data_IF_532751645022
#
_entry.id   IF_532751645022
#
_cell.length_a   1.000
_cell.length_b   1.000
_cell.length_c   1.000
_cell.angle_alpha   90.00
_cell.angle_beta   90.00
_cell.angle_gamma   90.00
#
_symmetry.space_group_name_H-M   'P 1'
#
loop_
_entity.id
_entity.type
_entity.pdbx_description
1 polymer ?
#
# COMPACT_ATOMS: atom_id res chain seq x y z
N UNK A 1 -30.39 9.79 -5.55
CA UNK A 1 -30.44 9.54 -6.83
C UNK A 1 -29.78 8.17 -7.39
N UNK A 2 -31.07 7.53 -8.41
CA UNK A 2 -30.63 6.47 -8.57
C UNK A 2 -29.92 6.49 -10.05
N UNK A 3 -28.74 5.47 -10.21
CA UNK A 3 -27.75 6.00 -11.18
C UNK A 3 -28.56 5.02 -12.21
N UNK A 4 -28.54 6.62 -13.50
CA UNK A 4 -29.19 5.80 -14.86
C UNK A 4 -28.26 4.42 -15.12
N UNK A 5 -29.65 3.60 -16.14
CA UNK A 5 -29.10 2.49 -16.69
C UNK A 5 -27.82 2.36 -17.53
N UNK A 6 -27.60 3.34 -18.46
CA UNK A 6 -26.74 3.22 -19.25
C UNK A 6 -25.11 3.32 -18.34
N UNK A 7 -25.70 3.54 -17.18
CA UNK A 7 -24.29 3.97 -15.90
C UNK A 7 -23.68 2.77 -15.36
N UNK A 8 -24.65 1.83 -14.82
CA UNK A 8 -24.53 0.88 -14.93
C UNK A 8 -24.11 -0.29 -15.54
N UNK A 9 -24.59 -0.06 -16.34
CA UNK A 9 -23.90 -0.84 -17.76
C UNK A 9 -22.39 -0.45 -17.87
N UNK A 10 -22.27 1.02 -17.98
CA UNK A 10 -20.95 0.76 -18.12
C UNK A 10 -20.09 0.76 -16.87
N UNK A 11 -20.58 0.72 -15.43
CA UNK A 11 -19.96 0.09 -14.47
C UNK A 11 -19.68 -1.59 -14.57
N UNK A 12 -20.48 -2.06 -14.82
CA UNK A 12 -20.44 -3.68 -15.18
C UNK A 12 -19.39 -3.73 -15.99
N UNK A 13 -19.29 -3.26 -17.54
CA UNK A 13 -18.78 -3.42 -18.42
C UNK A 13 -17.36 -3.08 -18.25
N UNK A 14 -16.52 -2.19 -17.30
CA UNK A 14 -15.49 -1.39 -16.76
C UNK A 14 -14.40 -2.50 -16.96
N UNK A 15 -14.09 -3.62 -16.24
CA UNK A 15 -12.84 -4.80 -16.27
C UNK A 15 -12.96 -4.75 -17.55
N UNK A 16 -14.01 -5.11 -18.54
CA UNK A 16 -13.54 -5.40 -20.05
C UNK A 16 -13.15 -3.88 -21.07
N UNK A 17 -13.01 -3.15 -20.44
CA UNK A 17 -12.73 -2.35 -21.40
C UNK A 17 -11.70 -1.40 -20.67
N UNK A 18 -11.57 -0.88 -19.42
CA UNK A 18 -10.38 -0.25 -18.96
C UNK A 18 -9.23 -0.81 -18.77
N UNK A 19 -8.05 -0.77 -19.42
CA UNK A 19 -6.74 -1.32 -19.64
C UNK A 19 -5.60 -1.95 -18.23
N UNK A 20 -6.07 -0.84 -17.41
CA UNK A 20 -5.24 -0.70 -16.29
C UNK A 20 -6.25 -2.03 -15.56
N UNK A 21 -7.42 -2.52 -15.54
CA UNK A 21 -8.12 -3.65 -14.71
C UNK A 21 -8.06 -5.25 -15.86
N UNK A 22 -8.54 -4.42 -17.11
CA UNK A 22 -8.07 -6.09 -18.11
C UNK A 22 -7.09 -6.76 -18.25
N UNK A 23 -5.74 -5.83 -17.88
CA UNK A 23 -4.73 -6.66 -18.26
C UNK A 23 -4.13 -7.09 -16.89
N UNK A 24 -4.80 -6.80 -15.20
CA UNK A 24 -4.32 -7.20 -14.13
C UNK A 24 -5.40 -8.62 -14.11
N UNK A 25 -6.71 -8.34 -14.62
CA UNK A 25 -7.82 -8.92 -14.72
C UNK A 25 -7.21 -10.46 -15.67
N UNK A 26 -6.54 -10.48 -16.91
CA UNK A 26 -6.38 -11.61 -17.69
C UNK A 26 -4.86 -12.34 -17.19
N UNK A 27 -4.14 -11.40 -16.43
CA UNK A 27 -3.14 -11.84 -15.80
C UNK A 27 -3.60 -12.74 -14.45
N UNK A 28 -4.21 -12.22 -13.83
CA UNK A 28 -4.56 -13.07 -12.51
C UNK A 28 -5.76 -14.37 -12.55
N UNK A 29 -6.35 -13.99 -13.89
CA UNK A 29 -7.16 -15.32 -14.93
C UNK A 29 -5.66 -16.40 -14.60
N UNK A 30 -5.15 -15.99 -15.87
CA UNK A 30 -3.76 -17.15 -16.49
C UNK A 30 -3.13 -17.78 -14.78
N UNK A 31 -2.84 -16.80 -14.22
CA UNK A 31 -2.06 -17.51 -13.01
C UNK A 31 -3.21 -18.10 -11.92
N UNK A 32 -4.17 -18.58 -12.21
CA UNK A 32 -5.11 -18.70 -11.13
C UNK A 32 -5.70 -19.98 -11.93
N UNK A 33 -5.80 -19.95 -13.59
CA UNK A 33 -5.75 -20.97 -14.10
C UNK A 33 -4.74 -22.03 -14.36
N UNK A 34 -3.29 -21.61 -14.39
CA UNK A 34 -2.64 -22.71 -14.09
C UNK A 34 -2.39 -23.06 -12.38
N UNK A 35 -3.04 -22.49 -11.62
CA UNK A 35 -2.79 -22.74 -10.16
C UNK A 35 -4.09 -23.91 -10.17
N UNK A 36 -4.94 -24.08 -10.91
CA UNK A 36 -6.09 -25.13 -10.54
C UNK A 36 -5.70 -26.21 -11.62
N UNK A 37 -4.05 -26.24 -12.15
CA UNK A 37 -3.75 -27.43 -12.74
C UNK A 37 -2.53 -28.14 -12.00
N UNK A 38 -1.89 -27.31 -10.71
CA UNK A 38 -0.53 -27.45 -10.65
C UNK A 38 -0.68 -28.40 -9.67
N UNK A 39 -1.62 -29.19 -9.33
CA UNK A 39 -2.19 -29.59 -7.90
C UNK A 39 -1.39 -29.48 -6.18
N UNK A 40 -0.87 -29.95 -5.64
CA UNK A 40 -0.01 -29.58 -4.28
C UNK A 40 0.64 -27.78 -4.26
N UNK A 41 1.22 -27.94 -5.52
CA UNK A 41 2.29 -26.68 -6.16
C UNK A 41 1.39 -25.49 -6.63
N UNK A 42 0.44 -26.09 -7.17
CA UNK A 42 -1.35 -25.44 -7.22
C UNK A 42 -1.84 -24.25 -6.32
N UNK A 43 -2.20 -25.30 -4.72
CA UNK A 43 -2.76 -25.19 -4.04
C UNK A 43 -1.58 -23.91 -3.04
N UNK A 44 -0.62 -24.25 -3.45
CA UNK A 44 0.35 -22.66 -2.60
C UNK A 44 0.75 -22.02 -3.56
N UNK A 45 0.27 -21.65 -4.49
CA UNK A 45 0.46 -20.90 -5.92
C UNK A 45 -1.10 -19.90 -5.61
N UNK A 46 -2.25 -21.00 -5.34
CA UNK A 46 -3.59 -19.98 -5.12
C UNK A 46 -3.57 -19.66 -3.60
N UNK A 47 -2.80 -19.96 -2.91
CA UNK A 47 -2.15 -19.37 -1.64
C UNK A 47 -1.83 -17.96 -1.48
N UNK A 48 -0.74 -17.98 -2.36
CA UNK A 48 -0.04 -16.60 -2.46
C UNK A 48 -1.11 -15.54 -3.40
N UNK A 49 -2.02 -16.17 -4.70
CA UNK A 49 -2.29 -15.38 -5.65
C UNK A 49 -3.74 -14.57 -4.94
N UNK A 50 -4.11 -15.57 -4.34
CA UNK A 50 -5.39 -14.58 -3.45
C UNK A 50 -5.55 -13.82 -2.83
N UNK A 51 -4.88 -13.25 -1.58
CA UNK A 51 -4.15 -11.66 -1.53
C UNK A 51 -4.25 -10.79 -1.99
N UNK A 52 -3.59 -11.08 -3.43
CA UNK A 52 -3.33 -9.89 -4.54
C UNK A 52 -4.83 -9.85 -5.22
N UNK A 53 -5.66 -10.96 -5.41
CA UNK A 53 -6.52 -10.74 -6.36
C UNK A 53 -7.44 -9.96 -5.55
N UNK A 54 -7.36 -10.05 -4.02
CA UNK A 54 -8.32 -9.27 -3.28
C UNK A 54 -8.35 -8.08 -3.22
N UNK A 55 -6.79 -7.41 -2.62
CA UNK A 55 -6.23 -6.19 -3.11
C UNK A 55 -6.33 -5.46 -4.27
N UNK A 56 -6.56 -6.22 -5.03
CA UNK A 56 -6.76 -5.42 -6.43
C UNK A 56 -8.40 -5.14 -6.58
N UNK A 57 -8.86 -5.84 -5.99
CA UNK A 57 -10.63 -5.65 -6.05
C UNK A 57 -11.00 -4.41 -5.04
N UNK A 58 -10.63 -4.72 -3.97
CA UNK A 58 -10.55 -3.17 -3.28
C UNK A 58 -9.89 -1.47 -3.76
N UNK A 59 -8.79 -2.18 -4.11
CA UNK A 59 -8.11 -0.66 -5.30
C UNK A 59 -8.95 -0.27 -5.64
N UNK A 60 -9.53 -1.39 -6.56
CA UNK A 60 -10.59 -1.03 -7.97
C UNK A 60 -11.58 -0.31 -7.31
N UNK A 61 -12.46 -0.94 -6.31
CA UNK A 61 -13.80 0.10 -5.81
C UNK A 61 -13.51 1.19 -5.19
N UNK A 62 -12.58 1.54 -4.33
CA UNK A 62 -11.90 2.72 -4.00
C UNK A 62 -11.69 3.44 -5.58
N UNK A 63 -11.01 3.31 -6.04
CA UNK A 63 -10.38 4.12 -7.76
C UNK A 63 -11.56 4.26 -7.98
N UNK A 64 -12.92 3.77 -8.05
CA UNK A 64 -14.13 3.56 -8.78
C UNK A 64 -14.83 4.83 -8.09
N UNK A 65 -14.91 4.72 -6.45
CA UNK A 65 -15.58 5.31 -5.79
C UNK A 65 -15.08 6.96 -5.51
N UNK A 66 -13.45 7.32 -6.15
CA UNK A 66 -13.21 8.44 -6.26
C UNK A 66 -13.13 8.68 -7.83
N UNK A 67 -13.83 7.81 -8.57
CA UNK A 67 -13.67 8.41 -10.06
C UNK A 67 -12.17 8.69 -10.94
N UNK A 68 -11.30 7.68 -10.36
CA UNK A 68 -10.21 7.89 -10.58
C UNK A 68 -9.53 6.19 -11.36
N UNK A 69 -8.43 6.25 -11.84
CA UNK A 69 -8.13 5.05 -12.76
C UNK A 69 -7.41 4.38 -11.25
N UNK A 70 -7.84 2.61 -11.64
CA UNK A 70 -6.72 2.26 -10.47
C UNK A 70 -5.47 2.31 -10.80
N UNK A 71 -4.66 1.93 -9.56
CA UNK A 71 -3.09 1.49 -9.77
C UNK A 71 -2.67 0.00 -10.79
N UNK A 72 -2.18 -0.02 -11.53
CA UNK A 72 -1.35 -1.57 -11.61
C UNK A 72 -0.95 -2.29 -10.59
N UNK A 73 -1.49 -3.46 -10.51
CA UNK A 73 -0.83 -4.17 -9.48
C UNK A 73 0.64 -4.49 -9.38
N UNK A 74 1.47 -4.27 -8.56
CA UNK A 74 3.02 -4.03 -8.25
C UNK A 74 3.55 -5.62 -7.33
N UNK A 75 4.36 -6.11 -6.89
CA UNK A 75 5.37 -6.98 -6.04
C UNK A 75 4.38 -6.77 -4.56
N UNK A 76 4.65 -5.87 -4.01
CA UNK A 76 3.90 -5.81 -3.25
C UNK A 76 2.53 -6.31 -2.87
N UNK A 77 1.50 -5.81 -4.07
CA UNK A 77 -0.02 -6.80 -3.83
C UNK A 77 0.35 -8.29 -3.38
N UNK A 78 1.70 -9.21 -3.20
CA UNK A 78 1.28 -10.69 -3.39
C UNK A 78 2.52 -10.60 -1.70
N UNK A 79 2.44 -9.47 -1.05
CA UNK A 79 2.05 -9.53 0.61
C UNK A 79 1.29 -9.84 1.68
N UNK A 80 1.26 -10.68 2.05
CA UNK A 80 0.08 -11.48 3.43
C UNK A 80 -0.49 -10.61 4.48
N UNK A 81 1.08 -9.54 4.35
CA UNK A 81 0.97 -8.76 5.62
C UNK A 81 1.28 -7.10 5.54
N UNK A 82 0.85 -6.97 4.17
CA UNK A 82 0.52 -5.50 3.73
C UNK A 82 -0.81 -4.93 3.91
N UNK A 83 -0.82 -4.05 3.96
CA UNK A 83 -2.33 -3.23 4.00
C UNK A 83 -3.73 -4.54 4.43
N UNK A 84 -3.50 -4.85 5.92
CA UNK A 84 -4.30 -5.89 5.83
C UNK A 84 -5.97 -5.32 6.05
N UNK A 85 -6.94 -4.53 6.29
CA UNK A 85 -7.82 -3.87 5.88
C UNK A 85 -7.99 -4.57 4.67
N UNK A 86 -7.72 -5.12 3.48
CA UNK A 86 -7.69 -5.44 1.51
C UNK A 86 -8.32 -7.05 1.71
N UNK A 87 -8.00 -7.08 2.98
CA UNK A 87 -8.03 -9.02 2.90
C UNK A 87 -9.87 -8.84 4.14
N UNK A 88 -10.22 -7.90 4.32
CA UNK A 88 -10.97 -8.08 5.38
C UNK A 88 -12.53 -8.41 4.73
N UNK A 89 -12.76 -8.10 3.54
CA UNK A 89 -14.09 -8.64 2.51
C UNK A 89 -13.95 -10.44 2.91
N UNK A 90 -12.90 -10.89 2.91
CA UNK A 90 -13.18 -12.60 2.87
C UNK A 90 -14.09 -12.78 4.17
N UNK A 91 -13.49 -12.05 5.16
CA UNK A 91 -13.95 -12.27 6.50
C UNK A 91 -14.94 -12.09 7.00
N UNK A 92 -15.54 -11.19 6.20
CA UNK A 92 -17.24 -10.69 6.18
C UNK A 92 -18.00 -11.50 5.12
N UNK A 93 -17.62 -11.88 3.72
CA UNK A 93 -18.41 -12.67 3.14
C UNK A 93 -18.37 -14.40 3.73
N UNK A 94 -17.01 -15.00 3.89
CA UNK A 94 -17.12 -16.06 4.58
C UNK A 94 -18.47 -16.03 5.95
N UNK A 95 -18.56 -15.25 6.87
CA UNK A 95 -19.48 -15.22 8.06
C UNK A 95 -20.78 -14.58 7.20
N UNK A 96 -20.90 -14.10 6.72
CA UNK A 96 -22.47 -13.80 5.97
C UNK A 96 -22.60 -15.22 5.10
N UNK A 97 -21.73 -15.99 4.35
CA UNK A 97 -22.45 -17.41 4.20
C UNK A 97 -22.64 -18.29 4.84
N UNK A 98 -22.09 -18.41 5.75
CA UNK A 98 -22.20 -19.19 7.16
C UNK A 98 -23.39 -18.95 7.87
N UNK A 99 -23.59 -17.72 7.96
CA UNK A 99 -24.89 -17.40 8.94
C UNK A 99 -25.87 -17.81 7.79
N UNK A 100 -25.86 -17.68 6.28
CA UNK A 100 -27.17 -17.75 5.49
C UNK A 100 -27.71 -19.55 5.34
N UNK A 101 -26.83 -19.95 5.58
CA UNK A 101 -26.66 -21.45 5.46
C UNK A 101 -27.66 -22.02 6.46
N UNK A 102 -26.51 -21.88 7.82
CA UNK A 102 -27.15 -21.92 9.14
C UNK A 102 -28.66 -21.91 9.46
N UNK A 103 -29.06 -20.65 8.96
CA UNK A 103 -30.28 -20.09 8.91
C UNK A 103 -30.76 -21.07 8.59
N UNK A 104 -30.47 -21.35 6.95
CA UNK A 104 -31.80 -22.27 6.24
C UNK A 104 -31.52 -23.36 6.83
N UNK A 105 -30.63 -23.82 7.42
CA UNK A 105 -30.68 -25.46 7.89
C UNK A 105 -31.87 -25.61 8.98
N UNK A 106 -31.53 -24.52 10.17
CA UNK A 106 -32.36 -24.46 11.35
C UNK A 106 -34.01 -23.81 11.39
N UNK A 107 -34.06 -22.91 10.31
CA UNK A 107 -35.60 -22.22 10.10
C UNK A 107 -36.37 -22.42 8.76
N UNK A 108 -35.50 -23.48 7.89
CA UNK A 108 -35.73 -23.54 6.48
C UNK A 108 -35.92 -22.53 5.36
N UNK A 109 -36.48 -22.61 4.09
CA UNK A 109 -36.21 -22.26 3.06
C UNK A 109 -35.89 -20.92 3.25
N UNK A 110 -37.11 -20.18 3.82
CA UNK A 110 -37.78 -18.65 4.50
C UNK A 110 -36.85 -18.52 4.91
N UNK A 111 -36.15 -18.66 5.83
CA UNK A 111 -35.01 -17.88 6.11
C UNK A 111 -33.50 -17.78 5.64
N UNK A 112 -33.23 -18.75 5.06
CA UNK A 112 -32.55 -18.83 3.75
C UNK A 112 -32.98 -17.29 3.34
N UNK A 113 -33.89 -17.35 2.18
CA UNK A 113 -33.96 -16.14 1.56
C UNK A 113 -34.10 -15.25 2.05
N UNK A 114 -33.94 -14.87 3.38
CA UNK A 114 -34.31 -13.16 4.00
C UNK A 114 -33.04 -13.18 4.26
N UNK A 115 -32.03 -14.17 4.63
CA UNK A 115 -30.53 -14.02 4.97
C UNK A 115 -29.59 -13.88 3.52
N UNK A 116 -30.04 -14.10 2.73
CA UNK A 116 -29.54 -13.81 1.39
C UNK A 116 -29.75 -12.44 1.13
N UNK A 117 -30.91 -11.96 0.65
CA UNK A 117 -31.50 -10.69 0.99
C UNK A 117 -30.65 -9.60 1.74
N UNK A 118 -30.58 -10.25 3.42
CA UNK A 118 -29.78 -9.51 4.31
C UNK A 118 -28.79 -9.29 3.31
N UNK A 119 -27.81 -10.15 3.81
CA UNK A 119 -26.28 -10.39 2.98
C UNK A 119 -26.21 -9.76 1.40
N UNK A 120 -26.80 -9.86 0.97
CA UNK A 120 -26.71 -9.21 -0.36
C UNK A 120 -26.81 -7.89 -0.47
N UNK A 121 -27.57 -7.04 0.49
CA UNK A 121 -27.77 -6.04 1.03
C UNK A 121 -26.27 -5.13 2.20
N UNK A 122 -26.02 -5.82 2.99
CA UNK A 122 -24.93 -5.60 4.09
C UNK A 122 -23.92 -5.93 3.20
N UNK A 123 -23.17 -6.90 2.21
CA UNK A 123 -22.18 -6.86 2.09
C UNK A 123 -21.42 -5.61 0.87
N UNK A 124 -22.21 -5.12 -0.05
CA UNK A 124 -21.52 -3.94 -0.55
C UNK A 124 -21.55 -2.84 0.60
N UNK A 125 -22.20 -2.89 1.48
CA UNK A 125 -22.31 -1.83 2.41
C UNK A 125 -20.98 -1.55 2.85
N UNK A 126 -20.93 -3.22 3.65
CA UNK A 126 -19.23 -3.45 4.60
C UNK A 126 -18.15 -2.74 3.78
N UNK A 127 -18.22 -3.50 2.22
CA UNK A 127 -16.67 -3.49 1.57
C UNK A 127 -16.88 -1.28 1.31
N UNK A 128 -18.00 -0.91 0.71
CA UNK A 128 -17.93 0.78 0.48
C UNK A 128 -17.36 0.93 1.49
N UNK A 129 -17.88 1.00 3.39
CA UNK A 129 -16.99 1.97 3.77
C UNK A 129 -16.02 1.09 4.35
N UNK A 130 -15.51 -0.27 4.37
CA UNK A 130 -14.25 -0.50 4.39
C UNK A 130 -13.25 0.48 3.44
N UNK A 131 -13.74 0.57 1.69
CA UNK A 131 -12.75 1.62 1.08
C UNK A 131 -12.53 2.66 1.78
N UNK A 132 -13.72 3.22 2.18
CA UNK A 132 -13.65 4.56 2.12
C UNK A 132 -12.99 4.82 3.77
N UNK A 133 -12.93 3.81 4.39
CA UNK A 133 -12.60 4.18 6.04
C UNK A 133 -10.79 3.67 6.31
N UNK A 134 -10.63 2.43 5.52
CA UNK A 134 -9.52 1.45 5.54
C UNK A 134 -9.84 0.71 6.64
N UNK A 135 -10.85 0.96 7.52
CA UNK A 135 -11.21 0.00 8.98
C UNK A 135 -11.60 -0.71 8.75
N UNK A 136 -11.20 -2.23 8.94
CA UNK A 136 -11.91 -3.44 9.27
C UNK A 136 -12.89 -3.35 10.42
N UNK A 137 -12.92 -2.79 11.65
CA UNK A 137 -13.77 -2.65 12.34
C UNK A 137 -14.88 -1.17 12.40
N UNK A 138 -14.54 -0.22 11.62
CA UNK A 138 -16.00 0.39 11.00
C UNK A 138 -16.22 -0.01 9.94
N UNK A 139 -16.10 -0.95 8.98
CA UNK A 139 -16.66 -1.55 8.27
C UNK A 139 -18.05 -2.32 8.39
N UNK A 140 -17.88 -2.98 9.63
CA UNK A 140 -19.31 -3.69 10.41
C UNK A 140 -19.80 -2.47 11.45
N UNK A 141 -19.27 -1.04 12.13
CA UNK A 141 -19.53 -0.41 12.94
C UNK A 141 -21.37 -0.12 12.46
N UNK A 142 -22.75 -0.42 12.84
CA UNK A 142 -23.87 -0.24 12.63
C UNK A 142 -24.23 1.27 12.90
N UNK A 143 -23.28 2.05 13.18
CA UNK A 143 -23.34 4.03 13.08
C UNK A 143 -22.89 4.14 11.52
N UNK A 144 -21.59 3.39 11.10
CA UNK A 144 -21.06 3.91 9.73
C UNK A 144 -21.86 3.46 8.75
N UNK A 145 -22.27 1.83 9.20
CA UNK A 145 -23.53 1.37 7.90
C UNK A 145 -25.06 2.59 7.66
N UNK A 146 -25.28 2.55 9.00
CA UNK A 146 -26.36 3.30 9.00
C UNK A 146 -26.19 5.06 8.35
N UNK A 147 -25.34 5.69 8.63
CA UNK A 147 -24.94 6.67 7.17
C UNK A 147 -24.56 6.62 6.17
N UNK A 148 -24.00 5.44 6.01
CA UNK A 148 -24.08 4.90 4.34
C UNK A 148 -25.28 5.08 3.89
N UNK A 149 -26.25 4.32 4.42
CA UNK A 149 -27.55 3.91 3.63
C UNK A 149 -28.67 5.01 3.94
N UNK A 150 -28.48 5.55 4.64
CA UNK A 150 -28.80 7.20 4.76
C UNK A 150 -29.02 7.53 3.55
N UNK A 151 -27.85 7.51 2.99
CA UNK A 151 -27.02 8.54 1.87
C UNK A 151 -27.24 7.45 0.36
N UNK A 152 -26.90 6.38 0.53
CA UNK A 152 -26.66 5.49 -0.63
C UNK A 152 -27.85 4.14 -1.04
N UNK A 153 -28.94 4.10 0.53
CA UNK A 153 -29.83 2.49 0.31
C UNK A 153 -30.37 2.62 -1.00
N UNK A 154 -30.87 3.94 -1.38
CA UNK A 154 -31.57 3.46 -3.42
C UNK A 154 -30.38 3.31 -4.17
N UNK A 155 -29.44 2.77 -4.30
CA UNK A 155 -28.78 2.69 -4.96
C UNK A 155 -27.93 1.43 -4.87
N UNK A 156 -28.28 0.81 -3.54
CA UNK A 156 -27.55 -0.17 -3.47
C UNK A 156 -28.17 -1.39 -3.68
N UNK A 157 -29.41 -1.94 -3.66
CA UNK A 157 -30.34 -2.90 -4.10
C UNK A 157 -30.03 -3.33 -5.87
N UNK A 158 -29.50 -2.66 -6.46
CA UNK A 158 -28.23 -3.00 -7.76
C UNK A 158 -27.28 -3.68 -7.60
N UNK A 159 -26.47 -3.29 -6.65
CA UNK A 159 -25.36 -4.34 -6.33
C UNK A 159 -25.86 -5.77 -5.95
N UNK A 160 -26.99 -5.75 -4.94
CA UNK A 160 -27.62 -6.45 -4.19
C UNK A 160 -28.42 -7.58 -5.33
N UNK A 161 -28.72 -7.26 -6.47
CA UNK A 161 -29.37 -7.89 -7.79
C UNK A 161 -28.67 -8.46 -8.74
N UNK A 162 -27.36 -7.66 -8.45
CA UNK A 162 -26.10 -8.74 -9.31
C UNK A 162 -25.21 -9.54 -8.82
N UNK A 163 -25.23 -9.25 -7.46
CA UNK A 163 -24.97 -10.40 -6.88
C UNK A 163 -25.87 -11.76 -6.82
N UNK A 164 -27.21 -11.67 -6.67
CA UNK A 164 -28.40 -12.69 -6.93
C UNK A 164 -27.69 -13.17 -8.53
N UNK A 165 -27.53 -12.30 -9.47
CA UNK A 165 -27.16 -12.67 -10.94
C UNK A 165 -25.90 -13.18 -10.86
N UNK A 166 -25.11 -13.34 -10.13
CA UNK A 166 -23.16 -13.71 -10.55
C UNK A 166 -23.98 -15.52 -9.84
N UNK A 167 -24.13 -15.08 -8.16
CA UNK A 167 -24.64 -16.41 -7.74
C UNK A 167 -25.05 -17.13 -8.83
N UNK A 168 -26.05 -17.28 -9.36
CA UNK A 168 -26.91 -17.82 -10.61
C UNK A 168 -25.98 -18.04 -11.37
N UNK A 169 -25.29 -17.37 -11.97
CA UNK A 169 -24.36 -17.29 -13.24
C UNK A 169 -23.62 -18.49 -12.97
N UNK A 170 -22.19 -18.20 -11.75
CA UNK A 170 -21.63 -19.77 -11.10
C UNK A 170 -22.15 -20.88 -10.56
N UNK A 171 -23.63 -20.83 -11.05
CA UNK A 171 -23.95 -22.08 -10.88
C UNK A 171 -24.14 -22.57 -12.33
N UNK A 172 -24.67 -21.84 -12.67
CA UNK A 172 -25.13 -22.19 -14.54
C UNK A 172 -23.11 -22.58 -15.02
N UNK A 173 -21.62 -21.85 -14.16
CA UNK A 173 -20.44 -21.76 -15.21
C UNK A 173 -20.31 -23.32 -14.58
N UNK A 174 -20.89 -24.18 -14.00
CA UNK A 174 -20.27 -25.84 -13.59
C UNK A 174 -20.08 -26.51 -14.65
N UNK A 175 -20.88 -25.90 -15.65
CA UNK A 175 -20.93 -26.75 -17.16
C UNK A 175 -19.88 -26.22 -18.18
N UNK A 176 -19.04 -25.46 -17.51
CA UNK A 176 -17.88 -25.03 -18.75
C UNK A 176 -16.33 -25.80 -18.31
N UNK A 177 -15.51 -25.62 -19.42
CA UNK A 177 -14.17 -25.40 -19.16
C UNK A 177 -13.70 -24.59 -17.80
N UNK A 178 -12.53 -25.19 -16.68
CA UNK A 178 -12.27 -25.09 -15.91
C UNK A 178 -12.15 -23.48 -15.98
N UNK A 179 -10.70 -22.98 -16.95
CA UNK A 179 -10.14 -21.85 -17.42
C UNK A 179 -11.68 -20.62 -17.71
N UNK A 180 -12.42 -21.50 -18.36
CA UNK A 180 -13.68 -20.29 -18.88
C UNK A 180 -14.36 -20.41 -17.51
N UNK A 181 -14.52 -20.97 -16.60
CA UNK A 181 -15.71 -20.73 -15.42
C UNK A 181 -14.57 -19.94 -14.26
N UNK A 182 -13.08 -19.46 -14.42
CA UNK A 182 -12.56 -19.19 -13.67
C UNK A 182 -12.47 -17.32 -14.34
N UNK A 183 -12.66 -17.41 -15.60
CA UNK A 183 -12.51 -16.34 -15.97
C UNK A 183 -13.95 -15.29 -16.13
N UNK A 184 -15.05 -16.20 -16.24
CA UNK A 184 -15.86 -15.67 -15.98
C UNK A 184 -16.22 -14.85 -14.41
N UNK A 185 -15.94 -16.12 -13.60
CA UNK A 185 -15.69 -15.84 -12.46
C UNK A 185 -15.32 -14.61 -11.53
N UNK A 186 -13.78 -14.40 -12.04
CA UNK A 186 -13.19 -13.34 -11.88
C UNK A 186 -13.81 -11.80 -12.53
N UNK A 187 -14.09 -12.35 -13.93
CA UNK A 187 -14.83 -11.05 -14.68
C UNK A 187 -16.11 -10.35 -13.76
N UNK A 188 -17.10 -11.34 -13.08
CA UNK A 188 -17.93 -11.21 -12.30
C UNK A 188 -17.65 -10.42 -10.86
N UNK A 189 -16.48 -10.74 -10.74
CA UNK A 189 -16.31 -10.10 -9.09
C UNK A 189 -15.62 -8.70 -9.69
N UNK A 190 -14.70 -8.87 -10.04
CA UNK A 190 -14.43 -7.77 -11.05
C UNK A 190 -15.41 -6.58 -11.24
N UNK A 191 -16.25 -6.67 -11.88
CA UNK A 191 -17.54 -5.77 -12.74
C UNK A 191 -18.12 -5.67 -10.97
N UNK A 192 -18.72 -6.75 -9.98
CA UNK A 192 -19.19 -6.24 -8.64
C UNK A 192 -18.01 -5.15 -8.08
N UNK A 193 -16.77 -5.40 -7.92
CA UNK A 193 -16.71 -4.04 -7.13
C UNK A 193 -16.35 -2.91 -7.45
N UNK A 194 -16.05 -3.04 -9.40
CA UNK A 194 -16.72 -1.36 -10.19
C UNK A 194 -17.45 -0.84 -9.95
N UNK A 195 -18.98 -1.99 -10.01
CA UNK A 195 -20.39 -1.56 -9.58
C UNK A 195 -20.38 -1.09 -8.37
N UNK A 196 -19.89 -1.60 -7.33
CA UNK A 196 -20.31 -0.78 -6.01
C UNK A 196 -19.15 0.34 -5.65
N UNK A 197 -18.04 0.53 -5.91
CA UNK A 197 -17.27 1.91 -6.21
C UNK A 197 -17.81 3.10 -7.23
N UNK A 198 -18.71 2.53 -8.23
CA UNK A 198 -19.70 3.73 -9.41
C UNK A 198 -21.12 3.76 -8.18
N UNK A 199 -21.68 2.96 -7.11
CA UNK A 199 -22.46 3.68 -6.61
C UNK A 199 -22.28 4.27 -5.58
N UNK A 200 -21.41 4.69 -5.04
CA UNK A 200 -21.02 5.50 -4.13
C UNK A 200 -20.70 6.35 -4.63
N UNK A 201 -19.65 6.95 -5.58
CA UNK A 201 -18.99 7.97 -6.24
C UNK A 201 -19.72 9.33 -6.08
N UNK A 202 -20.92 9.26 -6.95
CA UNK A 202 -22.11 10.13 -7.03
C UNK A 202 -22.21 10.89 -5.53
N UNK A 203 -21.77 10.60 -4.65
CA UNK A 203 -22.55 10.98 -3.36
C UNK A 203 -21.05 11.64 -2.45
N UNK A 204 -19.91 11.74 -3.36
CA UNK A 204 -18.89 12.18 -2.71
C UNK A 204 -18.50 11.83 -0.85
N UNK A 205 -18.90 10.04 -0.51
CA UNK A 205 -18.56 10.15 0.33
C UNK A 205 -17.25 9.71 1.20
N UNK A 206 -16.09 9.43 0.04
CA UNK A 206 -15.04 9.25 0.01
C UNK A 206 -14.24 11.12 0.94
N UNK A 207 -14.67 11.91 0.10
CA UNK A 207 -14.34 13.38 0.83
C UNK A 207 -15.33 13.74 1.86
N UNK A 208 -16.57 13.27 2.49
CA UNK A 208 -17.11 13.68 3.05
C UNK A 208 -16.78 13.14 4.57
N UNK A 209 -15.73 11.79 4.88
CA UNK A 209 -15.05 11.40 5.49
C UNK A 209 -14.36 11.56 6.12
N UNK A 210 -13.10 11.53 4.79
CA UNK A 210 -11.88 12.16 5.23
C UNK A 210 -11.60 13.62 6.27
N UNK A 211 -11.32 13.23 7.06
CA UNK A 211 -10.53 14.51 8.15
C UNK A 211 -9.92 15.13 6.48
N UNK A 212 -10.46 16.64 6.08
CA UNK A 212 -10.18 17.23 5.27
C UNK A 212 -8.39 17.08 4.53
N UNK A 213 -8.42 16.46 3.46
CA UNK A 213 -6.78 16.44 3.00
C UNK A 213 -6.76 17.69 3.49
N UNK A 214 -5.50 18.12 3.81
CA UNK A 214 -4.34 19.27 4.37
C UNK A 214 -4.63 19.44 2.68
N UNK A 215 -5.29 20.97 2.33
CA UNK A 215 -6.08 21.52 1.78
C UNK A 215 -5.64 21.20 -0.09
N UNK A 216 -6.15 20.44 -1.18
CA UNK A 216 -5.77 20.36 -2.42
C UNK A 216 -4.22 19.61 -2.55
N UNK A 217 -4.09 18.37 -2.03
CA UNK A 217 -2.79 18.04 -2.54
C UNK A 217 -1.55 18.80 -2.84
N UNK A 218 -0.90 19.91 -2.15
CA UNK A 218 0.45 20.64 -3.10
C UNK A 218 1.08 19.65 -3.58
N UNK A 219 1.40 20.53 -5.01
CA UNK A 219 2.30 20.07 -6.15
C UNK A 219 3.52 19.06 -4.74
N UNK A 220 3.91 19.95 -3.59
CA UNK A 220 4.86 19.98 -2.75
C UNK A 220 4.83 18.88 -1.93
N UNK A 221 3.44 18.35 -1.83
CA UNK A 221 2.88 16.91 -1.32
C UNK A 221 3.80 15.62 -1.84
N UNK A 222 2.85 15.90 -3.22
CA UNK A 222 2.98 14.91 -4.15
C UNK A 222 4.61 14.36 -4.23
N UNK A 223 5.12 15.29 -4.50
CA UNK A 223 6.75 15.47 -4.54
C UNK A 223 7.09 15.19 -3.67
N UNK A 224 6.97 15.69 -2.42
CA UNK A 224 7.20 14.79 -0.97
C UNK A 224 7.58 13.41 -1.06
N UNK A 225 6.01 12.97 -1.45
CA UNK A 225 5.65 11.75 -0.97
C UNK A 225 6.74 10.47 -2.14
N UNK A 226 6.94 11.21 -3.41
CA UNK A 226 8.00 10.42 -4.43
C UNK A 226 8.92 10.62 -3.84
N UNK A 227 9.35 11.86 -3.68
CA UNK A 227 11.14 11.86 -3.09
C UNK A 227 11.48 11.00 -2.12
N UNK A 228 10.26 10.61 -1.22
CA UNK A 228 10.78 9.44 -0.04
C UNK A 228 10.49 8.33 -0.74
N UNK A 229 9.50 7.51 -1.23
CA UNK A 229 9.57 7.13 -2.19
C UNK A 229 10.92 6.20 -2.97
N UNK A 230 11.30 7.39 -4.08
CA UNK A 230 12.43 7.25 -4.51
C UNK A 230 13.81 7.15 -3.32
N UNK A 231 14.05 8.12 -2.34
CA UNK A 231 14.83 7.92 -1.23
C UNK A 231 15.19 5.81 -0.93
N UNK A 232 13.66 5.58 -0.43
CA UNK A 232 13.57 4.08 -0.08
C UNK A 232 14.26 3.36 -0.89
N UNK A 233 14.28 3.38 -2.10
CA UNK A 233 14.24 2.62 -3.19
C UNK A 233 16.02 2.79 -3.16
N UNK A 234 16.59 3.88 -3.07
CA UNK A 234 17.94 3.91 -3.22
C UNK A 234 18.58 3.31 -2.26
N UNK A 235 18.34 3.43 -1.08
CA UNK A 235 18.26 2.85 0.35
C UNK A 235 18.62 1.31 0.43
N UNK A 236 17.69 0.86 -0.23
CA UNK A 236 17.28 -0.56 -0.54
C UNK A 236 18.12 -1.08 -1.41
N UNK A 237 18.24 -0.92 -2.71
CA UNK A 237 19.79 -1.10 -3.23
C UNK A 237 21.14 -1.05 -2.63
N UNK A 238 21.05 0.31 -2.26
CA UNK A 238 22.54 0.16 -1.42
C UNK A 238 22.79 -0.66 -0.32
N UNK A 239 22.11 -1.00 0.37
CA UNK A 239 21.74 -2.16 1.24
C UNK A 239 22.49 -3.43 0.60
N UNK A 240 21.58 -3.99 -0.29
CA UNK A 240 21.83 -4.56 -1.38
C UNK A 240 23.19 -4.77 -1.56
N UNK A 241 24.18 -3.85 -1.61
CA UNK A 241 25.20 -3.93 -2.32
C UNK A 241 26.36 -4.01 -1.26
N UNK A 242 25.65 -3.41 -0.35
CA UNK A 242 26.92 -3.24 0.95
C UNK A 242 26.64 -4.49 2.15
N UNK A 243 25.68 -5.10 1.92
CA UNK A 243 25.63 -6.56 2.49
C UNK A 243 25.90 -7.99 1.89
N UNK A 244 26.39 -7.67 0.58
CA UNK A 244 27.10 -8.51 -0.37
C UNK A 244 28.41 -8.15 -0.92
N UNK A 245 28.91 -7.22 0.09
CA UNK A 245 30.64 -6.86 0.26
C UNK A 245 31.22 -5.34 -0.53
N UNK A 246 30.26 -5.52 -1.50
CA UNK A 246 30.20 -3.88 -2.76
C UNK A 246 30.09 -2.99 -1.58
N UNK A 247 30.69 -2.64 -0.69
CA UNK A 247 30.82 -1.21 0.23
C UNK A 247 30.57 -0.07 -0.37
N UNK A 248 31.94 0.33 -1.57
CA UNK A 248 32.31 1.16 -1.86
C UNK A 248 30.94 1.42 -2.90
N UNK A 249 30.50 0.92 -3.80
CA UNK A 249 29.19 0.62 -4.68
C UNK A 249 27.51 1.20 -3.98
N UNK A 250 27.32 0.76 -2.80
CA UNK A 250 26.63 1.30 -2.42
C UNK A 250 26.77 2.44 -1.71
N UNK A 251 27.68 2.76 -1.15
CA UNK A 251 27.85 3.84 -0.71
C UNK A 251 27.97 5.43 -1.81
N UNK A 252 28.64 4.84 -2.48
CA UNK A 252 28.59 5.84 -3.78
C UNK A 252 26.97 5.96 -4.55
N UNK A 253 26.70 4.91 -4.84
CA UNK A 253 25.15 4.90 -5.01
C UNK A 253 24.24 6.11 -4.17
N UNK A 254 24.45 5.75 -2.81
CA UNK A 254 23.84 6.85 -1.83
C UNK A 254 24.36 8.22 -2.45
N UNK A 255 25.50 8.30 -2.12
CA UNK A 255 26.32 10.06 -2.50
C UNK A 255 25.77 10.61 -4.03
N UNK A 256 25.32 9.78 -4.94
CA UNK A 256 25.33 10.02 -5.98
C UNK A 256 23.53 10.10 -6.45
N UNK A 257 22.79 9.94 -5.52
CA UNK A 257 21.42 10.12 -5.37
C UNK A 257 21.08 11.35 -4.45
N UNK A 258 22.18 11.83 -3.40
CA UNK A 258 22.03 12.92 -2.50
C UNK A 258 21.95 14.21 -3.60
N UNK A 259 22.92 13.67 -4.28
CA UNK A 259 23.64 14.57 -5.41
C UNK A 259 22.36 15.29 -6.65
N UNK A 260 21.63 14.17 -6.69
CA UNK A 260 20.21 14.61 -7.29
C UNK A 260 19.17 14.95 -6.89
N UNK A 261 19.13 14.73 -5.41
CA UNK A 261 18.18 14.97 -4.43
C UNK A 261 17.58 16.82 -4.35
N UNK A 262 15.91 17.06 -4.48
CA UNK A 262 15.90 18.73 -4.56
C UNK A 262 16.68 19.27 -3.40
N UNK A 263 16.78 18.61 -2.05
CA UNK A 263 17.01 18.92 -1.00
C UNK A 263 18.44 17.41 -0.37
N UNK A 264 19.93 18.37 -0.51
CA UNK A 264 20.42 17.20 -0.24
C UNK A 264 20.89 17.07 1.02
N UNK A 265 20.42 18.59 1.76
CA UNK A 265 20.92 18.38 3.37
C UNK A 265 20.23 17.02 3.86
N UNK A 266 18.59 17.44 3.60
CA UNK A 266 17.68 16.66 4.34
C UNK A 266 17.84 15.00 3.37
N UNK A 267 18.36 14.82 2.06
CA UNK A 267 18.64 13.26 1.74
C UNK A 267 19.58 12.91 3.09
N UNK A 268 20.69 13.44 3.10
CA UNK A 268 22.06 13.36 3.88
C UNK A 268 21.04 12.51 5.04
N UNK A 269 20.68 13.43 5.80
CA UNK A 269 20.56 13.19 7.32
C UNK A 269 19.29 11.83 7.50
N UNK A 270 18.19 12.00 6.09
CA UNK A 270 17.26 10.89 5.83
C UNK A 270 18.17 9.37 6.40
N UNK A 271 19.43 9.56 5.36
CA UNK A 271 19.91 8.41 4.61
C UNK A 271 20.13 7.71 5.87
N UNK A 272 21.65 8.74 6.51
CA UNK A 272 22.12 8.47 7.97
C UNK A 272 21.38 7.89 8.84
N UNK A 273 20.29 8.68 8.97
CA UNK A 273 19.17 7.97 10.46
C UNK A 273 18.45 6.21 9.96
N UNK A 274 18.32 6.14 8.39
CA UNK A 274 17.58 5.31 8.32
C UNK A 274 18.75 3.97 8.33
N UNK A 275 20.06 4.30 7.49
CA UNK A 275 21.44 3.31 8.23
C UNK A 275 21.68 2.82 9.61
N UNK A 276 20.89 4.19 10.38
CA UNK A 276 21.55 3.57 11.75
C UNK A 276 20.32 2.66 12.29
N UNK A 277 19.74 1.93 11.65
CA UNK A 277 18.15 0.72 11.97
C UNK A 277 18.61 0.14 11.25
N UNK A 278 19.90 -0.35 10.85
CA UNK A 278 20.65 -1.24 9.78
C UNK A 278 21.47 -2.54 10.96
N UNK A 279 21.05 -3.65 10.66
CA UNK A 279 22.04 -4.76 11.46
C UNK A 279 23.24 -4.71 12.08
N UNK A 280 23.81 -4.16 11.13
CA UNK A 280 25.16 -3.53 10.89
C UNK A 280 25.45 -2.01 10.76
N UNK A 281 25.92 -1.05 11.51
CA UNK A 281 25.64 0.35 12.21
C UNK A 281 27.02 1.36 11.22
N UNK A 282 28.43 0.15 10.99
CA UNK A 282 29.21 0.80 10.59
C UNK A 282 29.08 1.33 9.05
N UNK A 283 28.21 0.80 8.24
CA UNK A 283 27.97 1.70 7.01
C UNK A 283 28.18 2.90 7.21
N UNK A 284 26.78 3.06 8.26
CA UNK A 284 26.00 4.19 8.79
C UNK A 284 27.23 4.99 9.25
N UNK A 285 28.38 4.85 9.85
CA UNK A 285 29.71 5.83 10.18
C UNK A 285 30.29 6.26 8.92
N UNK A 286 30.51 5.60 8.27
CA UNK A 286 31.44 5.45 6.72
C UNK A 286 30.72 6.82 5.85
N UNK A 287 29.24 6.82 5.87
CA UNK A 287 28.40 7.40 5.15
C UNK A 287 29.07 9.04 6.15
N UNK A 288 28.52 8.94 7.30
CA UNK A 288 28.80 9.99 7.86
C UNK A 288 30.00 10.85 8.12
N UNK A 289 30.94 10.09 7.60
CA UNK A 289 32.43 10.90 7.28
C UNK A 289 32.17 11.53 5.99
N UNK A 290 31.20 11.16 5.17
CA UNK A 290 31.37 12.25 4.03
C UNK A 290 30.53 13.26 4.28
N UNK A 291 29.59 13.11 5.15
CA UNK A 291 28.66 14.41 4.97
C UNK A 291 29.50 15.24 6.46
N UNK A 292 30.11 14.47 7.11
CA UNK A 292 31.52 15.42 8.30
C UNK A 292 32.37 16.26 7.38
N UNK A 293 32.89 15.68 6.00
CA UNK A 293 33.34 16.62 5.45
C UNK A 293 32.60 17.95 4.71
N UNK A 294 31.44 17.53 4.04
CA UNK A 294 30.84 17.91 3.66
C UNK A 294 30.20 19.39 4.11
N UNK A 295 29.79 19.34 5.25
CA UNK A 295 29.86 20.26 6.39
C UNK A 295 30.59 21.09 6.71
N UNK A 296 32.21 20.56 6.98
CA UNK A 296 33.30 21.42 6.86
C UNK A 296 33.95 21.97 5.86
N UNK A 297 33.60 21.46 4.53
CA UNK A 297 34.07 22.36 3.24
C UNK A 297 32.95 23.45 3.44
N UNK A 298 31.81 23.60 3.50
CA UNK A 298 31.24 24.18 3.52
C UNK A 298 30.83 25.63 4.47
N UNK A 299 31.91 25.25 5.61
CA UNK A 299 31.47 26.31 6.77
C UNK A 299 30.78 26.00 7.73
N UNK A 300 30.42 25.26 7.94
CA UNK A 300 29.29 24.99 8.70
C UNK A 300 29.77 23.99 9.68
N UNK A 301 30.65 24.46 10.66
CA UNK A 301 31.00 24.04 11.70
C UNK A 301 30.78 23.20 13.08
N UNK A 302 29.53 23.75 13.65
CA UNK A 302 28.51 23.26 14.84
C UNK A 302 28.16 22.01 13.91
N UNK A 303 26.91 21.96 12.89
CA UNK A 303 26.56 20.61 11.92
C UNK A 303 27.50 19.57 12.10
N UNK A 304 28.69 20.06 11.86
CA UNK A 304 29.79 19.10 11.94
C UNK A 304 30.06 18.40 13.00
N UNK A 305 30.70 19.14 14.10
CA UNK A 305 30.90 18.92 15.75
C UNK A 305 29.77 18.46 16.14
N UNK A 306 28.32 18.16 15.78
CA UNK A 306 27.31 17.58 16.45
C UNK A 306 27.44 16.43 15.86
N UNK A 307 27.72 15.92 14.38
CA UNK A 307 27.48 14.50 13.68
C UNK A 307 28.44 14.54 14.12
N UNK A 308 29.35 14.46 14.49
CA UNK A 308 30.63 13.74 14.96
C UNK A 308 30.55 13.32 16.78
N UNK A 309 30.09 14.42 17.40
CA UNK A 309 29.77 13.69 18.40
C UNK A 309 28.35 12.74 18.77
N UNK A 310 27.65 12.57 17.67
CA UNK A 310 26.33 11.63 17.43
C UNK A 310 26.85 10.53 17.01
N UNK A 311 27.90 10.14 16.55
CA UNK A 311 28.71 9.20 15.67
C UNK A 311 29.33 8.73 16.81
N UNK A 312 30.18 9.05 17.79
CA UNK A 312 30.89 8.77 18.94
C UNK A 312 29.96 8.20 19.72
N UNK A 313 28.86 8.83 20.11
CA UNK A 313 28.25 8.12 20.83
C UNK A 313 27.80 6.27 20.63
N UNK A 314 27.58 6.07 19.01
CA UNK A 314 27.48 4.80 18.34
C UNK A 314 28.96 3.70 18.52
N UNK A 315 29.93 4.58 18.14
CA UNK A 315 31.24 4.44 18.12
C UNK A 315 32.41 5.19 18.37
N UNK A 316 32.69 4.75 19.95
CA UNK A 316 33.80 5.84 20.61
C UNK A 316 34.98 6.20 20.19
N UNK A 317 35.31 5.39 18.57
CA UNK A 317 36.51 5.67 18.07
C UNK A 317 36.43 5.81 16.71
N UNK A 318 35.16 6.49 16.52
CA UNK A 318 35.16 6.99 14.98
C UNK A 318 35.53 8.63 14.57
N UNK A 319 35.79 8.45 13.76
CA UNK A 319 36.54 9.60 13.30
C UNK A 319 36.33 10.59 11.70
N UNK A 320 36.42 11.95 11.55
CA UNK A 320 36.34 12.37 10.37
C UNK A 320 37.39 11.40 9.51
N UNK A 321 37.43 11.85 8.20
CA UNK A 321 38.35 11.47 7.27
C UNK A 321 39.78 12.00 7.79
N UNK A 322 41.18 11.32 7.34
CA UNK A 322 42.49 11.95 7.45
C UNK A 322 42.67 13.18 7.19
N UNK A 323 42.18 13.91 5.75
CA UNK A 323 42.06 14.92 5.40
C UNK A 323 41.63 16.02 5.91
N UNK A 324 40.37 15.56 6.59
CA UNK A 324 39.30 16.66 7.50
C UNK A 324 39.43 16.73 8.67
N UNK A 325 40.54 16.15 9.37
CA UNK A 325 40.69 16.24 10.80
C UNK A 325 41.25 17.21 11.07
N UNK A 326 41.85 18.08 10.78
CA UNK A 326 42.51 19.30 11.49
C UNK A 326 41.36 20.41 11.20
N UNK A 327 40.50 20.48 10.44
CA UNK A 327 39.53 21.39 9.92
C UNK A 327 38.29 20.72 11.50
N UNK A 328 38.33 19.84 11.21
CA UNK A 328 37.22 19.00 12.50
C UNK A 328 37.91 19.68 14.09
N UNK A 329 39.39 19.55 14.33
CA UNK A 329 39.87 19.71 15.42
C UNK A 329 39.27 21.69 15.61
N UNK A 330 39.37 22.59 14.50
CA UNK A 330 39.12 23.89 14.68
C UNK A 330 38.16 23.99 14.55
N UNK A 331 37.14 23.81 13.99
CA UNK A 331 35.55 23.25 13.69
C UNK A 331 35.01 22.83 15.69
N UNK A 332 35.19 21.92 16.33
CA UNK A 332 35.07 21.76 17.88
C UNK A 332 36.07 23.12 18.38
N UNK A 333 36.82 23.47 18.66
CA UNK A 333 37.35 24.66 19.24
C UNK A 333 36.15 25.74 18.83
N UNK A 334 36.43 26.63 17.68
CA UNK A 334 35.41 27.14 17.46
C UNK A 334 34.23 27.38 18.39
N UNK A 335 33.39 25.78 18.17
CA UNK A 335 31.68 25.20 18.50
C UNK A 335 32.00 25.32 20.33
N UNK A 336 33.62 25.69 20.89
CA UNK A 336 33.06 25.56 22.26
C UNK A 336 33.35 24.23 23.25
N UNK A 337 33.57 23.23 21.96
CA UNK A 337 33.74 21.91 22.67
C UNK A 337 35.44 21.63 22.83
N UNK A 338 36.18 22.15 23.44
CA UNK A 338 37.56 21.47 23.84
C UNK A 338 37.96 20.12 24.07
N UNK A 339 36.85 19.52 24.88
CA UNK A 339 36.80 17.94 25.31
C UNK A 339 36.99 16.90 23.88
N UNK A 340 36.47 17.67 22.93
CA UNK A 340 36.07 16.97 21.58
C UNK A 340 37.20 16.93 20.90
N UNK A 341 37.85 18.33 20.67
CA UNK A 341 39.17 18.56 20.32
C UNK A 341 40.30 18.42 20.56
N UNK A 342 40.44 18.40 21.78
CA UNK A 342 41.77 17.48 23.05
C UNK A 342 41.46 15.92 22.40
N UNK A 343 40.52 15.38 22.09
CA UNK A 343 40.07 13.77 21.82
C UNK A 343 40.67 13.70 20.57
N UNK A 344 39.61 14.45 19.42
CA UNK A 344 40.65 14.59 18.44
C UNK A 344 42.09 14.35 17.67
N UNK A 345 42.69 15.39 18.76
CA UNK A 345 43.94 15.22 18.58
C UNK A 345 45.20 14.26 19.19
N UNK A 346 44.32 13.24 20.17
CA UNK A 346 44.88 12.27 20.92
C UNK A 346 45.52 11.06 20.15
N UNK A 347 44.83 11.07 18.45
CA UNK A 347 44.43 9.59 17.75
C UNK A 347 45.09 10.18 16.93
#
# INVERSE_FOLDING_TARGET
MTIKPLETIRALSYPLVEPSVLVPLIFFWLLLSLASWGGVLGLFMMFLLLPAVLRYQMILLEARARGMKPEVPGIEFFNWFGNGWTLFPVVIFVILVWVTVAAGSQFGSSALFAMLVFSGLFFPACIAVLAITHSPLQSVNPIALARLWKKCAATFWQATVYLVGVAWVSMQAEGLPMMLAVLLQLALFFSFFSLVGSLIQPYGLIEDIDIPEMPQQDEASVASAAIEKSRINVLSHAYGFISRGNRDGGLNHLLESVAEDPDPVAARLWYFERMLTWDNTLPALFFAQHNVRDHLQHGEQVPAVKLIMRCRLIDAQFRPFPEDLEAAILAAEASDNPALAADLRRH
#
